data_IF_058755440833
#
_entry.id   IF_058755440833
#
_cell.length_a   1.000
_cell.length_b   1.000
_cell.length_c   1.000
_cell.angle_alpha   90.00
_cell.angle_beta   90.00
_cell.angle_gamma   90.00
#
_symmetry.space_group_name_H-M   'P 1'
#
loop_
_entity.id
_entity.type
_entity.pdbx_description
1 polymer ?
#
# COMPACT_ATOMS: atom_id res chain seq x y z
N UNK A 1 6.62 24.62 -35.24
CA UNK A 1 7.11 24.22 -33.93
C UNK A 1 5.66 23.53 -33.85
N UNK A 2 5.28 21.93 -33.88
CA UNK A 2 4.36 21.37 -33.53
C UNK A 2 4.06 20.86 -31.92
N UNK A 3 3.33 21.36 -31.04
CA UNK A 3 3.46 21.44 -29.58
C UNK A 3 3.15 20.23 -29.29
N UNK A 4 3.61 18.88 -29.45
CA UNK A 4 2.96 17.52 -28.89
C UNK A 4 2.44 17.63 -28.08
N UNK A 5 1.21 17.44 -27.68
CA UNK A 5 0.36 16.84 -26.09
C UNK A 5 1.35 16.00 -25.70
N UNK A 6 1.41 16.49 -24.43
CA UNK A 6 2.10 15.65 -23.25
C UNK A 6 0.75 14.54 -23.63
N UNK A 7 1.27 13.17 -23.61
CA UNK A 7 0.65 11.96 -23.56
C UNK A 7 0.50 12.00 -22.16
N UNK A 8 -0.33 12.81 -21.08
CA UNK A 8 -0.63 12.09 -20.21
C UNK A 8 -1.04 10.94 -19.96
N UNK A 9 0.06 10.36 -19.41
CA UNK A 9 0.22 8.69 -19.12
C UNK A 9 -0.54 8.76 -17.88
N UNK A 10 -1.95 8.15 -17.82
CA UNK A 10 -2.41 8.33 -16.25
C UNK A 10 -1.86 6.98 -15.44
N UNK A 11 -1.38 6.96 -14.70
CA UNK A 11 -0.96 5.93 -13.74
C UNK A 11 0.08 4.70 -14.22
N UNK A 12 1.09 4.78 -14.75
CA UNK A 12 2.26 4.20 -14.85
C UNK A 12 3.25 4.12 -13.37
N UNK A 13 2.73 4.24 -12.03
CA UNK A 13 3.33 4.47 -10.89
C UNK A 13 1.84 4.15 -9.60
N UNK A 14 2.56 3.55 -8.81
CA UNK A 14 1.62 3.18 -7.35
C UNK A 14 2.37 4.31 -6.45
N UNK A 15 1.25 4.83 -5.88
CA UNK A 15 1.67 5.84 -4.65
C UNK A 15 1.07 5.24 -3.59
N UNK A 16 2.09 5.11 -2.11
CA UNK A 16 1.45 4.54 -0.90
C UNK A 16 2.55 5.41 0.16
N UNK A 17 1.72 6.36 0.09
CA UNK A 17 2.37 7.68 1.50
C UNK A 17 3.71 8.46 0.79
N UNK A 18 5.02 7.94 0.97
CA UNK A 18 6.22 8.83 0.61
C UNK A 18 6.68 7.34 -0.24
N UNK A 19 5.79 6.44 -0.32
CA UNK A 19 6.72 5.47 -1.64
C UNK A 19 6.67 5.51 -3.09
N UNK A 20 6.90 5.18 -4.02
CA UNK A 20 6.29 5.40 -5.31
C UNK A 20 6.98 4.07 -6.19
N UNK A 21 6.34 3.71 -6.57
CA UNK A 21 6.53 2.09 -7.19
C UNK A 21 6.26 2.45 -9.15
N UNK A 22 6.82 1.85 -10.06
CA UNK A 22 6.38 1.30 -11.32
C UNK A 22 5.54 0.86 -10.93
N UNK A 23 4.47 0.68 -12.41
CA UNK A 23 3.70 -0.32 -12.22
C UNK A 23 3.69 -1.60 -12.93
N UNK A 24 3.90 -2.50 -11.62
CA UNK A 24 4.02 -3.54 -12.32
C UNK A 24 3.48 -4.41 -13.77
N UNK A 25 3.37 -5.24 -14.61
CA UNK A 25 3.28 -5.60 -15.57
C UNK A 25 1.79 -6.34 -15.53
N UNK A 26 1.59 -6.87 -14.50
CA UNK A 26 0.31 -7.86 -14.06
C UNK A 26 -0.45 -6.93 -13.18
N UNK A 27 -0.62 -5.77 -13.14
CA UNK A 27 -1.95 -4.72 -12.61
C UNK A 27 -2.04 -4.09 -13.84
N UNK A 28 -3.64 -4.39 -14.21
CA UNK A 28 -4.14 -3.03 -15.25
C UNK A 28 -4.23 -1.34 -14.83
N UNK A 29 -4.43 -0.80 -15.42
CA UNK A 29 -4.56 1.07 -15.66
C UNK A 29 -5.23 1.33 -14.09
N UNK A 30 -6.32 0.33 -14.50
CA UNK A 30 -7.60 0.44 -13.74
C UNK A 30 -7.34 0.09 -12.22
N UNK A 31 -7.34 -0.99 -12.17
CA UNK A 31 -6.16 -1.63 -10.94
C UNK A 31 -5.49 -0.67 -10.24
N UNK A 32 -4.51 -0.06 -10.78
CA UNK A 32 -3.78 1.21 -10.19
C UNK A 32 -3.97 2.22 -9.53
N UNK A 33 -5.08 2.88 -10.82
CA UNK A 33 -6.37 3.77 -9.93
C UNK A 33 -6.76 3.36 -8.81
N UNK A 34 -7.36 2.29 -8.72
CA UNK A 34 -8.20 1.37 -7.34
C UNK A 34 -7.44 1.62 -6.41
N UNK A 35 -5.73 1.43 -6.83
CA UNK A 35 -4.82 0.80 -5.38
C UNK A 35 -4.31 3.12 -5.11
N UNK A 36 -4.28 3.47 -5.56
CA UNK A 36 -4.18 4.91 -5.71
C UNK A 36 -5.00 6.19 -4.91
N UNK A 37 -6.23 5.51 -5.33
CA UNK A 37 -7.56 6.44 -5.16
C UNK A 37 -7.52 5.73 -3.86
N UNK A 38 -7.70 4.48 -3.40
CA UNK A 38 -7.93 3.66 -1.77
C UNK A 38 -6.65 4.55 -0.73
N UNK A 39 -5.19 4.22 -1.25
CA UNK A 39 -4.22 4.90 -0.46
C UNK A 39 -4.41 6.63 -0.53
N UNK A 40 -5.10 7.20 -1.06
CA UNK A 40 -5.08 8.39 -1.00
C UNK A 40 -6.89 9.06 0.42
N UNK A 41 -7.15 8.05 0.03
CA UNK A 41 -8.56 8.08 0.66
C UNK A 41 -8.58 7.89 2.07
N UNK A 42 -7.26 6.65 2.39
CA UNK A 42 -6.89 6.85 3.21
C UNK A 42 -5.80 7.77 4.07
N UNK A 43 -4.97 8.05 3.63
CA UNK A 43 -3.88 9.76 3.81
C UNK A 43 -5.01 10.51 3.97
N UNK A 44 -5.99 11.34 3.38
CA UNK A 44 -6.71 11.93 3.83
C UNK A 44 -7.41 12.02 4.96
N UNK A 45 -8.12 10.64 5.44
CA UNK A 45 -9.00 10.13 6.55
C UNK A 45 -8.03 10.30 7.53
N UNK A 46 -6.53 9.46 7.55
CA UNK A 46 -5.73 10.03 8.79
C UNK A 46 -5.21 11.20 9.55
N UNK A 47 -5.03 12.06 8.27
CA UNK A 47 -4.49 13.80 8.20
C UNK A 47 -5.54 14.37 8.80
N UNK A 48 -6.77 14.30 8.11
CA UNK A 48 -8.00 14.58 9.43
C UNK A 48 -7.90 14.72 10.32
N UNK A 49 -7.81 13.19 10.85
CA UNK A 49 -8.02 13.07 12.25
C UNK A 49 -7.04 13.34 13.00
N UNK A 50 -5.77 13.71 12.29
CA UNK A 50 -4.31 14.24 13.20
C UNK A 50 -4.71 15.59 13.03
N UNK A 51 -5.68 16.21 12.51
CA UNK A 51 -5.90 18.17 12.75
C UNK A 51 -6.96 17.81 13.51
N UNK A 52 -7.71 16.86 13.57
CA UNK A 52 -8.56 17.06 14.70
C UNK A 52 -7.82 16.86 16.25
N UNK A 53 -6.78 16.19 16.43
CA UNK A 53 -6.01 16.10 17.32
C UNK A 53 -4.98 17.41 17.34
N UNK A 54 -5.09 18.28 16.67
CA UNK A 54 -4.35 19.56 16.80
C UNK A 54 -3.16 19.91 16.16
N UNK A 55 -2.67 19.54 15.23
CA UNK A 55 -1.56 19.52 14.14
C UNK A 55 -2.54 20.18 13.00
N UNK A 56 -1.57 21.25 12.78
CA UNK A 56 -1.98 22.23 11.04
C UNK A 56 -1.77 21.13 10.00
N UNK A 57 -2.31 21.63 9.06
CA UNK A 57 -2.90 20.54 7.61
C UNK A 57 -1.23 20.28 7.03
N UNK A 58 -0.45 21.11 7.03
CA UNK A 58 0.95 20.41 5.94
C UNK A 58 1.50 19.31 7.00
N UNK A 59 1.44 19.81 8.75
CA UNK A 59 2.04 18.92 9.37
C UNK A 59 1.04 17.33 9.24
N UNK A 60 -0.15 17.47 9.87
CA UNK A 60 -0.88 16.27 9.58
C UNK A 60 -0.63 15.43 8.48
N UNK A 61 -0.73 16.05 6.91
CA UNK A 61 -0.58 15.58 5.66
C UNK A 61 1.09 15.03 5.64
N UNK A 62 1.79 15.63 6.09
CA UNK A 62 3.29 15.02 6.37
C UNK A 62 3.33 13.79 6.99
N UNK A 63 2.86 13.93 8.42
CA UNK A 63 2.73 12.68 9.26
C UNK A 63 1.56 11.19 8.68
N UNK A 64 0.70 12.10 8.03
CA UNK A 64 -0.61 10.56 6.90
C UNK A 64 0.96 10.13 6.42
N UNK A 65 1.46 10.45 5.56
CA UNK A 65 1.94 10.08 4.51
C UNK A 65 3.62 9.37 4.98
N UNK A 66 3.99 9.33 6.11
CA UNK A 66 4.73 9.00 6.56
C UNK A 66 4.84 7.68 7.31
N UNK A 67 3.17 7.75 8.16
CA UNK A 67 2.68 6.48 8.76
C UNK A 67 2.79 5.66 7.77
N UNK A 68 1.43 6.10 6.50
CA UNK A 68 1.52 5.15 5.29
C UNK A 68 2.70 4.32 4.77
N UNK A 69 3.67 4.98 4.26
CA UNK A 69 4.73 4.46 3.98
C UNK A 69 5.18 3.62 4.83
N UNK A 70 5.90 3.76 5.83
CA UNK A 70 6.17 3.35 6.84
C UNK A 70 5.74 2.18 7.32
N UNK A 71 4.04 1.80 7.39
CA UNK A 71 3.47 0.75 7.49
C UNK A 71 3.27 0.23 5.82
N UNK A 72 3.46 0.17 5.31
CA UNK A 72 3.50 -0.33 3.74
C UNK A 72 5.09 -1.38 4.18
N UNK A 73 6.16 -0.65 4.23
CA UNK A 73 7.52 -1.07 4.53
C UNK A 73 7.21 -2.87 5.60
N UNK A 74 7.00 -2.13 7.04
CA UNK A 74 6.81 -2.55 7.59
C UNK A 74 5.74 -4.01 7.56
N UNK A 75 4.96 -3.76 6.72
CA UNK A 75 3.74 -4.91 6.53
C UNK A 75 4.99 -5.82 5.34
N UNK A 76 5.48 -4.99 4.76
CA UNK A 76 6.61 -5.96 3.89
C UNK A 76 7.65 -7.04 4.60
N UNK A 77 8.33 -6.29 5.41
CA UNK A 77 8.82 -7.13 5.89
C UNK A 77 8.26 -8.29 7.13
N UNK A 78 7.20 -8.03 7.50
CA UNK A 78 5.96 -9.16 7.98
C UNK A 78 5.90 -9.98 7.30
N UNK A 79 5.37 -9.99 5.85
CA UNK A 79 4.92 -10.79 4.83
C UNK A 79 6.32 -11.44 4.98
N UNK A 80 7.54 -11.11 4.33
CA UNK A 80 8.90 -11.94 4.53
C UNK A 80 9.25 -13.26 5.50
N UNK A 81 8.66 -12.02 6.70
CA UNK A 81 9.25 -13.04 8.17
C UNK A 81 7.96 -14.39 7.85
N UNK A 82 6.77 -13.92 7.45
CA UNK A 82 5.80 -14.68 8.16
C UNK A 82 6.06 -16.07 6.67
N UNK A 83 6.50 -15.84 5.70
CA UNK A 83 6.53 -16.64 4.32
C UNK A 83 7.00 -18.23 4.84
N UNK A 84 7.96 -18.68 5.72
CA UNK A 84 7.95 -20.27 5.96
C UNK A 84 7.63 -20.73 6.74
N UNK A 85 6.04 -20.46 7.47
CA UNK A 85 5.60 -20.72 8.07
C UNK A 85 3.86 -20.82 7.76
N UNK A 86 4.09 -19.35 6.84
CA UNK A 86 2.69 -19.27 5.76
C UNK A 86 2.46 -20.31 5.22
N UNK A 87 3.50 -20.94 4.21
CA UNK A 87 3.69 -22.14 3.55
C UNK A 87 2.92 -23.20 3.73
N UNK A 88 3.15 -24.23 5.65
CA UNK A 88 2.32 -25.26 6.22
C UNK A 88 0.88 -24.66 5.90
N UNK A 89 0.27 -22.99 5.99
CA UNK A 89 -1.18 -23.02 6.31
C UNK A 89 -1.80 -23.21 4.55
N UNK A 90 -0.91 -22.87 3.83
CA UNK A 90 -0.93 -23.19 2.44
C UNK A 90 -1.04 -25.05 1.81
N UNK A 91 -0.21 -25.62 2.49
CA UNK A 91 -0.45 -27.05 2.21
C UNK A 91 -1.80 -27.57 2.91
N UNK A 92 -2.18 -27.01 4.54
CA UNK A 92 -3.39 -27.39 4.68
C UNK A 92 -4.24 -26.84 4.08
N UNK A 93 -4.04 -25.78 3.56
CA UNK A 93 -5.36 -25.44 2.48
C UNK A 93 -5.98 -25.87 1.40
N UNK A 94 -4.70 -26.56 0.43
CA UNK A 94 -4.58 -27.63 -0.53
C UNK A 94 -5.49 -28.61 0.02
N UNK A 95 -5.14 -29.35 1.17
CA UNK A 95 -5.42 -30.57 0.98
C UNK A 95 -7.16 -30.69 1.82
N UNK A 96 -7.57 -29.49 2.81
CA UNK A 96 -8.36 -29.30 3.08
C UNK A 96 -9.69 -28.79 1.57
N UNK A 97 -8.74 -28.27 1.12
CA UNK A 97 -9.72 -27.90 -0.18
C UNK A 97 -10.15 -29.03 -1.15
N UNK A 98 -8.89 -29.96 -1.81
CA UNK A 98 -8.94 -30.99 -2.11
C UNK A 98 -10.16 -31.67 -1.67
N UNK A 99 -10.15 -31.97 -0.29
CA UNK A 99 -11.46 -33.00 0.07
C UNK A 99 -13.07 -32.11 -0.05
N UNK A 100 -12.98 -31.02 -0.08
CA UNK A 100 -14.17 -29.93 -0.02
C UNK A 100 -14.68 -29.86 -1.46
N UNK A 101 -13.20 -30.13 -2.57
CA UNK A 101 -13.28 -30.08 -3.59
C UNK A 101 -13.93 -31.08 -4.63
N UNK A 102 -13.86 -32.52 -4.17
CA UNK A 102 -14.60 -33.84 -4.46
C UNK A 102 -15.75 -33.85 -4.77
N UNK A 103 -16.58 -33.11 -4.10
CA UNK A 103 -18.25 -32.93 -4.84
C UNK A 103 -18.32 -32.77 -5.84
N UNK A 104 -17.49 -31.53 -6.41
CA UNK A 104 -17.61 -30.74 -7.72
C UNK A 104 -16.59 -31.40 -8.59
N UNK A 105 -16.31 -32.53 -8.34
CA UNK A 105 -14.95 -32.65 -9.51
C UNK A 105 -15.85 -32.99 -10.91
N UNK A 106 -14.72 -32.82 -12.26
CA UNK A 106 -13.30 -32.88 -11.71
C UNK A 106 -12.81 -30.65 -11.77
N UNK A 107 -14.05 -30.07 -12.01
CA UNK A 107 -13.49 -29.15 -12.05
C UNK A 107 -13.51 -28.29 -10.21
N UNK A 108 -14.04 -28.90 -9.42
CA UNK A 108 -13.47 -28.56 -7.94
C UNK A 108 -12.24 -28.79 -7.07
N UNK A 109 -11.73 -29.75 -8.01
CA UNK A 109 -10.45 -30.75 -7.56
C UNK A 109 -9.41 -29.53 -8.02
N UNK A 110 -9.57 -28.59 -9.10
CA UNK A 110 -8.31 -27.92 -9.30
C UNK A 110 -8.53 -26.08 -8.76
N UNK A 111 -10.22 -25.96 -8.43
CA UNK A 111 -9.97 -24.77 -7.87
C UNK A 111 -9.93 -24.19 -6.48
N UNK A 112 -10.92 -25.40 -6.23
CA UNK A 112 -10.87 -25.16 -4.45
C UNK A 112 -9.62 -25.28 -3.66
N UNK A 113 -9.05 -26.32 -4.11
CA UNK A 113 -6.93 -26.42 -3.12
C UNK A 113 -6.50 -24.98 -3.58
N UNK A 114 -6.66 -24.56 -5.08
CA UNK A 114 -6.24 -23.67 -4.98
C UNK A 114 -6.62 -21.93 -4.41
N UNK A 115 -7.84 -21.81 -4.10
CA UNK A 115 -8.17 -21.05 -2.95
C UNK A 115 -8.02 -21.44 -1.63
N UNK A 116 -8.24 -22.67 -1.11
CA UNK A 116 -7.92 -23.45 -0.03
C UNK A 116 -6.52 -22.85 0.24
N UNK A 117 -5.69 -23.17 -0.53
CA UNK A 117 -4.38 -22.64 -0.36
C UNK A 117 -3.86 -21.36 -0.34
N UNK A 118 -4.54 -20.21 -0.86
CA UNK A 118 -4.45 -19.04 -0.95
C UNK A 118 -5.31 -18.06 0.70
N UNK A 119 -6.36 -18.96 1.05
CA UNK A 119 -6.78 -18.71 2.27
C UNK A 119 -5.69 -19.05 3.61
N UNK A 120 -5.30 -20.29 2.83
CA UNK A 120 -4.61 -20.84 4.38
C UNK A 120 -2.91 -20.21 4.76
N UNK A 121 -2.87 -19.74 3.72
CA UNK A 121 -1.46 -18.83 3.57
C UNK A 121 -1.77 -17.37 4.00
N UNK A 122 -2.95 -17.27 3.88
CA UNK A 122 -3.50 -15.71 4.63
C UNK A 122 -3.90 -15.66 5.67
N UNK A 123 -4.90 -16.41 6.22
CA UNK A 123 -4.32 -16.81 7.64
C UNK A 123 -3.32 -17.07 8.81
N UNK A 124 -2.59 -17.23 8.23
CA UNK A 124 -1.18 -17.59 8.69
C UNK A 124 -0.43 -16.36 8.87
N UNK A 125 -0.49 -15.60 7.53
CA UNK A 125 0.27 -14.71 7.49
C UNK A 125 0.15 -13.22 7.90
N UNK A 126 -1.45 -12.83 7.76
CA UNK A 126 -2.19 -11.82 7.83
C UNK A 126 -1.53 -11.31 9.51
N UNK A 127 -1.78 -12.23 10.62
CA UNK A 127 -1.21 -11.68 11.90
C UNK A 127 0.47 -10.87 11.88
N UNK A 128 1.33 -11.54 10.94
CA UNK A 128 2.42 -10.91 10.64
C UNK A 128 2.54 -9.86 10.03
N UNK A 129 1.72 -9.58 9.08
CA UNK A 129 1.52 -8.46 8.36
C UNK A 129 1.02 -7.08 9.45
N UNK A 130 0.12 -7.51 9.85
CA UNK A 130 -0.35 -6.71 10.85
C UNK A 130 0.42 -5.81 11.53
N UNK A 131 1.34 -6.99 12.56
CA UNK A 131 2.43 -6.61 13.38
C UNK A 131 3.20 -6.01 12.50
N UNK A 132 3.70 -6.34 11.23
CA UNK A 132 4.78 -5.33 10.61
C UNK A 132 4.32 -4.38 10.24
N UNK A 133 3.43 -3.67 9.97
CA UNK A 133 2.37 -2.77 9.67
C UNK A 133 1.94 -1.64 10.73
N UNK A 134 2.02 -2.26 12.13
CA UNK A 134 1.72 -1.53 13.41
C UNK A 134 2.86 -1.21 13.87
N UNK A 135 4.14 -1.76 13.93
CA UNK A 135 5.54 -1.53 14.03
C UNK A 135 5.91 -0.09 12.96
N UNK A 136 5.65 -0.33 11.62
CA UNK A 136 5.81 0.37 10.66
C UNK A 136 5.42 1.95 11.00
N UNK A 137 3.96 1.71 11.25
CA UNK A 137 3.11 2.66 11.77
C UNK A 137 3.56 3.53 12.77
N UNK A 138 4.32 3.04 13.80
CA UNK A 138 4.31 3.62 15.29
C UNK A 138 5.77 4.11 14.54
N UNK A 139 6.84 3.74 13.91
CA UNK A 139 7.61 4.21 13.29
C UNK A 139 7.34 5.53 12.72
N UNK A 140 6.16 5.48 11.82
CA UNK A 140 6.20 6.35 10.61
C UNK A 140 5.39 7.29 11.70
N UNK A 141 4.87 7.51 12.68
CA UNK A 141 4.28 9.03 13.27
C UNK A 141 5.59 9.43 14.40
N UNK A 142 6.40 8.71 15.03
CA UNK A 142 7.54 8.67 15.70
C UNK A 142 8.47 9.90 13.98
N UNK A 143 8.74 9.53 13.26
CA UNK A 143 9.45 9.83 12.27
C UNK A 143 8.44 11.37 11.92
N UNK A 144 7.40 11.05 11.47
CA UNK A 144 7.02 12.66 10.77
C UNK A 144 6.35 13.46 12.16
N UNK A 145 6.30 13.62 13.44
CA UNK A 145 6.08 14.15 14.27
C UNK A 145 7.65 14.85 14.59
N UNK A 146 8.84 14.12 14.59
CA UNK A 146 10.24 14.90 14.56
C UNK A 146 10.81 15.44 13.72
N UNK A 147 10.39 15.00 12.44
CA UNK A 147 11.06 15.29 10.93
C UNK A 147 9.64 15.65 10.20
N UNK A 148 9.21 17.33 10.78
CA UNK A 148 8.41 17.22 9.28
C UNK A 148 8.81 18.09 8.07
N UNK A 149 8.16 17.21 7.11
CA UNK A 149 8.17 17.34 6.01
C UNK A 149 8.49 18.98 5.45
N UNK A 150 9.94 19.11 4.82
CA UNK A 150 10.67 20.67 4.67
C UNK A 150 8.83 21.18 4.05
N UNK A 151 8.62 22.35 4.36
CA UNK A 151 7.73 23.39 3.57
C UNK A 151 8.56 23.28 2.36
N UNK A 152 8.03 22.85 1.27
CA UNK A 152 8.13 23.37 0.06
C UNK A 152 7.76 24.83 -0.08
N UNK A 153 8.56 25.50 0.54
CA UNK A 153 8.66 27.75 0.37
C UNK A 153 8.43 27.77 -1.17
N UNK A 154 7.43 28.06 -1.80
CA UNK A 154 7.22 28.44 -2.80
C UNK A 154 8.77 29.55 -2.93
N UNK A 155 9.33 29.20 -3.97
CA UNK A 155 10.55 29.91 -4.16
C UNK A 155 10.13 31.23 -4.68
N UNK A 156 11.09 32.70 -4.16
CA UNK A 156 10.30 33.83 -4.37
C UNK A 156 10.01 33.91 -5.96
N UNK A 157 8.72 33.96 -6.50
CA UNK A 157 8.38 34.48 -8.25
C UNK A 157 9.29 35.19 -8.23
N UNK A 158 9.97 35.05 -9.53
CA UNK A 158 11.19 35.80 -10.39
C UNK A 158 10.26 36.67 -10.33
N UNK A 159 10.74 38.09 -9.93
CA UNK A 159 10.09 39.04 -10.16
C UNK A 159 11.84 40.24 -10.66
N UNK A 160 12.10 39.31 -11.89
CA UNK A 160 13.14 40.03 -12.45
C UNK A 160 12.49 39.58 -14.36
N UNK A 161 11.60 40.67 -14.68
CA UNK A 161 11.46 40.86 -16.21
C UNK A 161 11.91 42.03 -15.89
N UNK A 162 13.04 43.03 -16.63
CA UNK A 162 13.15 44.38 -16.96
C UNK A 162 12.15 44.59 -18.39
N UNK A 163 11.39 45.65 -18.09
CA UNK A 163 10.90 46.34 -19.55
C UNK A 163 11.67 46.74 -20.57
#
# INVERSE_FOLDING_TARGET
MTTQPALDIPDSSIHIGTLQFDRPFFLTPEQTQQINTATTGTETALAQSLEAAGLDHAHATGVAKAVLGDAAIGASIGSVLASPIAWTGALVGVVSGAIAGLPFAPIGLVIVPVVGAAIGYAMVAAPFIALGAGVGAAVGVADGLLNPAPTTQPGPADATQPS
#
